data_IF_725909819256
#
_entry.id   IF_725909819256
#
_cell.length_a   1.000
_cell.length_b   1.000
_cell.length_c   1.000
_cell.angle_alpha   90.00
_cell.angle_beta   90.00
_cell.angle_gamma   90.00
#
_symmetry.space_group_name_H-M   'P 1'
#
loop_
_entity.id
_entity.type
_entity.pdbx_description
1 polymer ?
#
# COMPACT_ATOMS: atom_id res chain seq x y z
N UNK A 1 -2.45 -15.32 -3.62
CA UNK A 1 -1.99 -13.90 -3.57
C UNK A 1 -0.16 -13.98 -4.02
N UNK A 2 -0.53 -13.19 -4.94
CA UNK A 2 1.20 -12.35 -5.52
C UNK A 2 1.16 -10.95 -5.16
N UNK A 3 3.08 -10.66 -5.25
CA UNK A 3 3.41 -9.22 -4.88
C UNK A 3 2.54 -8.25 -5.86
N UNK A 4 1.95 -8.44 -7.09
CA UNK A 4 0.78 -7.83 -8.05
C UNK A 4 -0.32 -7.57 -7.21
N UNK A 5 -1.07 -8.58 -6.55
CA UNK A 5 -2.29 -8.09 -6.13
C UNK A 5 -1.69 -6.93 -4.93
N UNK A 6 -0.99 -7.04 -4.55
CA UNK A 6 -0.71 -5.73 -2.88
C UNK A 6 -0.40 -4.82 -3.64
N UNK A 7 -0.76 -4.39 -4.48
CA UNK A 7 -0.57 -2.99 -5.74
C UNK A 7 -2.03 -2.00 -5.21
N UNK A 8 -3.12 -2.91 -5.64
CA UNK A 8 -4.65 -2.84 -5.10
C UNK A 8 -4.81 -2.30 -3.54
N UNK A 9 -4.50 -3.56 -3.29
CA UNK A 9 -4.68 -3.35 -1.52
C UNK A 9 -3.90 -2.28 -0.77
N UNK A 10 -2.58 -1.68 -1.37
CA UNK A 10 -2.20 -0.87 -0.37
C UNK A 10 -3.07 0.19 -0.57
N UNK A 11 -3.32 0.65 -2.01
CA UNK A 11 -4.24 1.74 -2.31
C UNK A 11 -5.23 1.56 -1.37
N UNK A 12 -6.46 1.11 -1.47
CA UNK A 12 -7.35 0.46 -1.00
C UNK A 12 -6.87 0.86 0.77
N UNK A 13 -6.05 -0.12 1.17
CA UNK A 13 -5.36 0.40 2.61
C UNK A 13 -4.97 1.88 3.08
N UNK A 14 -4.57 2.48 2.41
CA UNK A 14 -4.42 4.28 2.66
C UNK A 14 -5.44 5.48 2.04
N UNK A 15 -6.75 4.52 1.13
CA UNK A 15 -7.94 5.25 0.86
C UNK A 15 -8.50 4.77 2.03
N UNK A 16 -8.69 3.30 3.07
CA UNK A 16 -9.36 3.44 4.36
C UNK A 16 -9.40 4.16 5.08
N UNK A 17 -7.65 4.88 5.32
CA UNK A 17 -7.03 5.57 6.36
C UNK A 17 -7.80 7.39 5.77
N UNK A 18 -8.55 7.37 5.49
CA UNK A 18 -8.47 9.02 4.97
C UNK A 18 -7.73 9.52 4.00
N UNK A 19 -6.93 8.66 3.00
CA UNK A 19 -6.48 9.06 2.19
C UNK A 19 -4.86 9.13 2.25
N UNK A 20 -4.58 9.12 3.97
CA UNK A 20 -3.25 9.23 4.47
C UNK A 20 -2.60 7.68 5.03
N UNK A 21 -2.06 6.81 5.47
CA UNK A 21 -1.71 6.39 6.10
C UNK A 21 -0.15 5.57 6.37
N UNK A 22 0.00 5.60 7.59
CA UNK A 22 1.92 4.87 7.64
C UNK A 22 1.76 3.73 6.96
N UNK A 23 2.97 2.82 6.87
CA UNK A 23 3.47 1.73 6.61
C UNK A 23 2.56 1.12 7.36
N UNK A 24 2.71 1.05 9.25
CA UNK A 24 1.92 0.16 9.92
C UNK A 24 0.89 0.30 9.66
N UNK A 25 -0.49 1.09 9.37
CA UNK A 25 -1.75 1.12 9.24
C UNK A 25 -1.91 -0.11 8.28
N UNK A 26 -1.16 0.43 7.24
CA UNK A 26 -1.30 -0.74 5.77
C UNK A 26 -0.58 -1.77 5.85
N UNK A 27 0.58 -2.12 6.92
CA UNK A 27 0.28 -3.36 6.99
C UNK A 27 -0.28 -4.09 7.82
N UNK A 28 -1.25 -3.34 9.15
CA UNK A 28 -2.40 -3.90 10.00
C UNK A 28 -4.00 -4.20 8.99
N UNK A 29 -3.90 -3.24 7.62
CA UNK A 29 -5.21 -3.22 7.03
C UNK A 29 -4.90 -4.48 6.30
N UNK A 30 -3.64 -4.69 5.49
CA UNK A 30 -3.51 -6.08 5.24
C UNK A 30 -3.84 -7.40 5.40
N UNK A 31 -2.72 -7.16 7.23
CA UNK A 31 -3.27 -8.58 7.95
C UNK A 31 -4.71 -8.98 8.34
N UNK A 32 -5.57 -7.94 8.78
CA UNK A 32 -6.84 -8.38 9.21
C UNK A 32 -7.70 -8.82 8.11
N UNK A 33 -7.33 -8.10 6.70
CA UNK A 33 -8.36 -7.85 5.41
C UNK A 33 -8.09 -9.06 4.54
N UNK A 34 -6.79 -10.11 4.05
CA UNK A 34 -6.33 -10.94 3.98
C UNK A 34 -5.26 -12.08 4.13
N UNK A 35 -5.50 -12.20 5.97
CA UNK A 35 -4.67 -13.40 6.37
C UNK A 35 -4.72 -14.50 6.19
N UNK A 36 -5.46 -14.60 5.67
CA UNK A 36 -6.08 -16.06 4.72
C UNK A 36 -5.11 -16.33 3.19
N UNK A 37 -5.17 -15.28 2.55
CA UNK A 37 -4.19 -15.25 1.31
C UNK A 37 -2.77 -15.38 1.09
N UNK A 38 -2.91 -14.49 2.66
CA UNK A 38 -1.57 -14.14 2.79
C UNK A 38 -0.45 -15.21 3.41
N UNK A 39 -1.12 -15.47 4.24
CA UNK A 39 -0.46 -17.32 4.90
C UNK A 39 -0.15 -18.36 3.77
N UNK A 40 -1.77 -18.16 3.03
CA UNK A 40 -1.68 -19.44 1.71
C UNK A 40 -1.01 -19.01 0.36
N UNK A 41 0.35 -17.95 0.41
CA UNK A 41 1.10 -17.50 -0.36
C UNK A 41 2.38 -18.04 -0.68
N UNK A 42 2.69 -19.03 0.27
CA UNK A 42 4.19 -19.53 0.16
C UNK A 42 5.17 -18.85 0.31
N UNK A 43 6.25 -18.20 -0.23
CA UNK A 43 7.09 -17.10 -0.78
C UNK A 43 6.60 -15.84 -0.25
N UNK A 44 5.87 -15.51 -0.26
CA UNK A 44 5.25 -13.82 -0.35
C UNK A 44 4.87 -13.66 0.77
N UNK A 45 4.74 -14.93 1.44
CA UNK A 45 4.19 -15.24 3.10
C UNK A 45 5.23 -14.55 3.97
N UNK A 46 6.95 -14.67 3.87
CA UNK A 46 7.86 -14.04 4.29
C UNK A 46 7.90 -12.87 3.56
N UNK A 47 7.77 -12.36 2.61
CA UNK A 47 8.76 -11.30 2.09
C UNK A 47 7.20 -10.20 1.59
N UNK A 48 6.09 -10.53 2.36
CA UNK A 48 4.72 -9.57 2.16
C UNK A 48 4.75 -7.87 2.44
N UNK A 49 6.23 -7.95 3.64
CA UNK A 49 6.38 -6.25 4.13
C UNK A 49 6.97 -5.68 2.79
N UNK A 50 8.56 -6.21 2.13
CA UNK A 50 9.14 -5.91 1.44
C UNK A 50 8.18 -5.49 0.10
N UNK A 51 7.61 -6.42 -0.30
CA UNK A 51 6.49 -6.63 -1.28
C UNK A 51 5.21 -5.44 -1.86
N UNK A 52 4.83 -4.99 0.24
CA UNK A 52 4.08 -3.89 0.10
C UNK A 52 4.41 -2.47 -0.26
N UNK A 53 6.41 -2.65 0.21
CA UNK A 53 6.77 -1.18 -0.31
C UNK A 53 6.96 -1.00 -1.33
N UNK A 54 7.07 -2.13 -2.34
CA UNK A 54 7.37 -2.40 -3.95
C UNK A 54 5.80 -1.69 -4.53
N UNK A 55 4.96 -2.44 -3.81
CA UNK A 55 3.41 -1.62 -4.30
C UNK A 55 3.62 -0.46 -4.35
N UNK A 56 3.83 0.27 -2.96
CA UNK A 56 3.44 1.96 -2.58
C UNK A 56 4.66 2.32 -4.33
N UNK A 57 5.65 2.11 -4.14
CA UNK A 57 6.26 2.25 -5.06
C UNK A 57 5.73 2.32 -6.53
N UNK A 58 5.15 1.21 -6.74
CA UNK A 58 4.62 1.39 -8.06
C UNK A 58 3.81 2.35 -8.28
N UNK A 59 2.63 2.54 -7.00
CA UNK A 59 1.48 3.51 -7.08
C UNK A 59 1.63 4.76 -6.94
N UNK A 60 3.00 5.45 -6.82
CA UNK A 60 3.45 6.39 -7.26
C UNK A 60 4.14 6.67 -8.52
N UNK A 61 4.58 5.70 -9.29
CA UNK A 61 5.00 5.54 -10.89
C UNK A 61 4.19 5.72 -11.18
N UNK A 62 2.89 4.95 -10.96
CA UNK A 62 1.10 4.88 -11.44
C UNK A 62 0.48 7.11 -11.14
N UNK A 63 1.46 7.25 -10.33
CA UNK A 63 0.33 8.54 -9.86
C UNK A 63 -0.50 8.74 -9.41
N UNK A 64 -0.79 7.30 -8.61
CA UNK A 64 -1.73 7.42 -7.42
C UNK A 64 -1.73 7.23 -6.28
N UNK A 65 -0.60 7.31 -5.54
CA UNK A 65 0.18 7.71 -4.13
C UNK A 65 1.11 9.08 -4.72
N UNK A 66 1.30 10.07 -3.70
CA UNK A 66 1.53 11.17 -3.70
C UNK A 66 3.63 10.90 -3.79
N UNK A 67 4.57 11.70 -4.27
CA UNK A 67 5.35 11.94 -4.46
C UNK A 67 5.58 11.65 -2.92
N UNK A 68 6.85 11.23 -2.91
CA UNK A 68 7.75 11.62 -0.97
C UNK A 68 7.77 12.64 -0.69
N UNK A 69 8.12 13.57 -1.78
CA UNK A 69 8.45 14.88 -1.09
C UNK A 69 7.51 15.53 -0.82
N UNK A 70 6.11 15.51 -1.14
CA UNK A 70 4.76 15.98 -1.16
C UNK A 70 3.93 15.21 -0.15
N UNK A 71 4.19 14.15 0.38
CA UNK A 71 3.71 13.41 1.33
C UNK A 71 4.09 13.84 2.86
N UNK A 72 3.61 13.67 3.86
CA UNK A 72 3.90 13.51 5.23
C UNK A 72 5.49 12.74 5.65
N UNK A 73 6.18 13.10 5.89
CA UNK A 73 7.23 11.99 6.15
C UNK A 73 6.38 10.57 6.98
N UNK A 74 7.33 9.46 6.61
CA UNK A 74 6.33 8.39 7.21
C UNK A 74 4.98 7.78 6.37
N UNK A 75 4.83 8.40 5.72
CA UNK A 75 3.27 8.31 5.32
C UNK A 75 3.07 8.18 3.85
N UNK A 76 2.22 7.38 3.17
CA UNK A 76 1.79 7.32 2.05
C UNK A 76 0.27 7.75 1.93
N UNK A 77 0.49 8.80 0.80
CA UNK A 77 -1.20 9.57 0.62
C UNK A 77 -1.24 9.16 -0.77
N UNK A 78 -2.68 9.34 -0.98
CA UNK A 78 -3.31 9.09 -2.34
C UNK A 78 -2.97 10.46 -3.06
N UNK A 79 -2.28 10.52 -4.07
CA UNK A 79 -2.49 12.13 -5.25
C UNK A 79 -3.55 12.88 -4.93
N UNK A 80 -3.77 14.21 -4.92
CA UNK A 80 -4.43 14.68 -5.20
C UNK A 80 -4.76 14.74 -6.41
N UNK A 81 -5.86 14.82 -6.90
CA UNK A 81 -6.45 15.04 -7.90
C UNK A 81 -6.24 16.63 -8.53
N UNK A 82 -5.02 17.04 -8.87
CA UNK A 82 -5.62 18.76 -9.16
C UNK A 82 -6.76 18.76 -9.93
N UNK A 83 -7.85 19.13 -9.13
CA UNK A 83 -8.75 20.01 -9.74
C UNK A 83 -8.36 21.16 -11.03
N UNK A 84 -8.28 20.79 -12.18
CA UNK A 84 -7.70 21.50 -12.98
C UNK A 84 -8.75 22.37 -13.84
#
# INVERSE_FOLDING_TARGET
MGREDLVPIVEAAVRANGGTATVVEVAQYIWKNHEAELKASGKLFFTWQYDMRWAALKLRKMKRLADPASAEKGCWQIAKRDAQ
#
